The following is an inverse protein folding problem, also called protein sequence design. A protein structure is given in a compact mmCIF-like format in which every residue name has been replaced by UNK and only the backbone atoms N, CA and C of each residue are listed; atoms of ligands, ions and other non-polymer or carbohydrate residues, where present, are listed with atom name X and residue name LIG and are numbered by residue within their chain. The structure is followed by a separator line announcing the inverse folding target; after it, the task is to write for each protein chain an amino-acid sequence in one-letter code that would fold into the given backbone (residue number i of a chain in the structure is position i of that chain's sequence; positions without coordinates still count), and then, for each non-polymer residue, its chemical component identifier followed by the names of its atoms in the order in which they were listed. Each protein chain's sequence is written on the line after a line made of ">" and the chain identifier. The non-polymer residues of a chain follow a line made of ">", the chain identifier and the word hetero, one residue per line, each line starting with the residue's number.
data_IF_411789786460
#
_entry.id   IF_411789786460
#
_cell.length_a   1.000
_cell.length_b   1.000
_cell.length_c   1.000
_cell.angle_alpha   90.00
_cell.angle_beta   90.00
_cell.angle_gamma   90.00
#
_symmetry.space_group_name_H-M   'P 1'
#
loop_
_entity.id
_entity.type
_entity.pdbx_description
1 polymer ?
#
# COMPACT_ATOMS: atom_id res chain seq x y z
N UNK A 1 -25.86 20.08 4.97
CA UNK A 1 -24.75 20.06 5.20
C UNK A 1 -24.85 19.09 7.14
N UNK A 2 -24.48 17.87 6.99
CA UNK A 2 -24.33 16.92 7.92
C UNK A 2 -23.13 17.14 8.60
N UNK A 3 -22.51 17.68 10.01
CA UNK A 3 -21.46 17.17 10.42
C UNK A 3 -20.62 15.91 10.00
N UNK A 4 -19.30 16.25 9.78
CA UNK A 4 -18.35 15.23 9.26
C UNK A 4 -18.02 14.40 10.49
N UNK A 5 -17.57 13.06 10.37
CA UNK A 5 -17.31 12.07 11.35
C UNK A 5 -16.44 12.97 12.21
N UNK A 6 -15.60 13.12 11.96
CA UNK A 6 -14.51 13.89 13.15
C UNK A 6 -15.17 14.91 14.05
N UNK A 7 -16.19 16.22 13.61
CA UNK A 7 -17.41 16.60 14.24
C UNK A 7 -18.04 16.18 15.02
N UNK A 8 -19.10 14.57 14.81
CA UNK A 8 -19.97 13.73 15.66
C UNK A 8 -18.83 13.43 16.37
N UNK A 9 -17.69 13.31 16.44
CA UNK A 9 -17.03 12.55 17.37
C UNK A 9 -16.84 13.43 18.21
N UNK A 10 -15.80 14.90 17.90
CA UNK A 10 -16.05 15.98 19.75
C UNK A 10 -17.20 16.31 19.80
N UNK A 11 -18.54 16.45 19.36
CA UNK A 11 -20.13 16.37 19.57
C UNK A 11 -20.07 15.30 20.21
N UNK A 12 -19.92 14.34 20.45
CA UNK A 12 -20.06 13.53 21.07
C UNK A 12 -19.31 13.15 22.71
N UNK A 13 -18.10 13.13 22.22
CA UNK A 13 -17.13 13.42 23.22
C UNK A 13 -17.37 14.13 24.77
N UNK A 14 -17.99 16.15 23.91
CA UNK A 14 -17.81 16.81 25.10
C UNK A 14 -19.62 16.68 25.35
N UNK A 15 -20.49 16.31 24.78
CA UNK A 15 -21.80 15.70 25.45
C UNK A 15 -22.08 14.57 26.30
N UNK A 16 -21.15 13.68 25.86
CA UNK A 16 -20.63 12.59 27.26
C UNK A 16 -20.86 12.52 28.32
N UNK A 17 -20.00 13.91 29.21
CA UNK A 17 -19.32 14.46 30.00
C UNK A 17 -20.71 14.93 30.94
N UNK A 18 -21.88 15.57 30.25
CA UNK A 18 -22.98 15.82 30.48
C UNK A 18 -23.85 15.29 30.39
N UNK A 19 -24.01 13.82 29.87
CA UNK A 19 -24.84 12.82 29.52
C UNK A 19 -25.09 12.05 30.69
N UNK A 20 -23.65 11.78 31.47
CA UNK A 20 -23.44 10.96 32.82
C UNK A 20 -24.02 11.45 34.03
N UNK A 21 -23.72 12.48 34.20
CA UNK A 21 -24.22 13.36 35.31
C UNK A 21 -25.52 13.75 35.48
N UNK A 22 -25.99 13.96 34.18
CA UNK A 22 -27.98 14.34 33.90
C UNK A 22 -28.82 12.96 34.72
N UNK A 23 -29.76 13.76 35.05
CA UNK A 23 -31.11 13.30 35.48
C UNK A 23 -31.83 12.37 34.23
N UNK A 24 -32.78 11.78 34.76
CA UNK A 24 -33.76 10.92 33.35
C UNK A 24 -34.36 12.05 32.37
N UNK A 25 -34.83 13.48 32.45
CA UNK A 25 -35.42 13.66 32.06
C UNK A 25 -34.27 14.27 30.98
N UNK A 26 -33.25 14.98 31.43
CA UNK A 26 -32.10 15.58 31.02
C UNK A 26 -31.56 14.63 29.96
N UNK A 27 -31.25 13.83 30.23
CA UNK A 27 -31.07 12.26 29.56
C UNK A 27 -31.47 12.22 28.23
N UNK A 28 -32.84 12.58 28.11
CA UNK A 28 -33.74 12.24 27.16
C UNK A 28 -33.34 13.30 26.23
N UNK A 29 -33.44 14.69 26.75
CA UNK A 29 -33.19 15.72 25.79
C UNK A 29 -31.50 15.57 25.41
N UNK A 30 -30.63 15.41 26.14
CA UNK A 30 -29.40 15.47 25.34
C UNK A 30 -29.22 14.48 24.27
N UNK A 31 -29.81 13.23 24.58
CA UNK A 31 -30.04 12.17 23.16
C UNK A 31 -30.87 12.81 22.13
N UNK A 32 -32.12 13.33 22.55
CA UNK A 32 -32.79 14.56 21.16
C UNK A 32 -31.83 14.92 20.47
N UNK A 33 -30.92 15.80 21.43
CA UNK A 33 -30.05 16.56 20.73
C UNK A 33 -29.05 16.29 19.65
N UNK A 34 -28.71 15.49 20.17
CA UNK A 34 -27.22 14.60 19.51
C UNK A 34 -28.12 13.91 18.76
N UNK A 35 -29.11 13.15 18.78
CA UNK A 35 -29.81 12.45 17.54
C UNK A 35 -30.06 13.28 16.05
N UNK A 36 -30.48 14.94 16.57
CA UNK A 36 -30.57 16.08 15.29
C UNK A 36 -29.35 16.21 15.05
N UNK A 37 -28.15 16.38 16.01
CA UNK A 37 -27.50 16.96 15.00
C UNK A 37 -26.27 15.89 14.45
N UNK A 38 -26.18 14.73 14.97
CA UNK A 38 -25.49 13.57 14.16
C UNK A 38 -26.21 12.88 12.94
N UNK A 39 -27.34 13.45 12.93
CA UNK A 39 -28.80 12.11 12.15
C UNK A 39 -28.69 10.69 12.86
N UNK A 40 -28.53 10.89 13.95
CA UNK A 40 -28.53 8.92 14.59
C UNK A 40 -29.18 8.77 14.91
N UNK A 41 -29.70 7.20 14.96
CA UNK A 41 -30.28 6.37 15.96
C UNK A 41 -30.20 6.73 17.24
N UNK A 42 -31.16 6.81 18.08
CA UNK A 42 -31.60 6.70 19.59
C UNK A 42 -30.42 5.86 20.37
N UNK A 43 -30.60 4.41 19.60
CA UNK A 43 -29.64 3.18 20.57
C UNK A 43 -28.22 3.93 19.80
N UNK A 44 -27.76 3.91 18.53
CA UNK A 44 -26.59 4.82 17.99
C UNK A 44 -25.69 5.68 19.33
N UNK A 45 -26.38 6.71 19.42
CA UNK A 45 -26.09 7.61 19.68
C UNK A 45 -25.89 7.38 21.65
N UNK A 46 -26.40 6.60 22.00
CA UNK A 46 -26.52 6.40 23.65
C UNK A 46 -25.38 5.34 23.93
N UNK A 47 -25.46 4.28 22.46
CA UNK A 47 -23.97 3.76 22.53
C UNK A 47 -22.53 4.71 22.23
N UNK A 48 -22.74 5.26 21.40
CA UNK A 48 -21.66 6.51 21.01
C UNK A 48 -21.03 7.08 22.66
N UNK A 49 -22.29 7.85 23.40
CA UNK A 49 -21.75 8.50 24.29
C UNK A 49 -21.65 7.30 25.58
N UNK A 50 -21.57 6.31 25.52
CA UNK A 50 -20.84 5.17 26.69
C UNK A 50 -19.01 4.74 26.32
N UNK A 51 -19.47 5.09 25.20
CA UNK A 51 -18.15 4.62 23.90
C UNK A 51 -17.18 5.67 24.44
N UNK A 52 -17.55 7.10 24.32
CA UNK A 52 -16.77 7.85 24.65
C UNK A 52 -15.95 8.41 25.62
N UNK A 53 -16.55 7.70 26.70
CA UNK A 53 -15.93 8.08 28.02
C UNK A 53 -15.08 6.55 28.67
N UNK A 54 -15.19 5.50 27.57
CA UNK A 54 -14.30 4.91 27.90
C UNK A 54 -12.83 4.99 27.50
N UNK A 55 -11.50 4.60 28.12
CA UNK A 55 -10.87 4.73 27.93
C UNK A 55 -10.08 3.74 26.68
N UNK A 56 -9.64 4.43 25.56
CA UNK A 56 -9.24 3.52 24.66
C UNK A 56 -8.04 2.97 24.77
N UNK A 57 -7.85 1.17 25.38
CA UNK A 57 -7.20 0.13 25.64
C UNK A 57 -6.48 0.17 24.27
N UNK A 58 -5.23 1.06 24.05
CA UNK A 58 -4.12 0.78 22.51
C UNK A 58 -3.45 -0.13 23.34
N UNK A 59 -3.73 -1.60 22.66
CA UNK A 59 -2.72 -2.70 23.07
C UNK A 59 -1.72 -2.59 22.55
N UNK A 60 -0.11 -2.65 23.36
CA UNK A 60 1.05 -2.63 22.51
C UNK A 60 0.69 -3.47 21.38
N UNK A 61 1.13 -2.90 19.82
CA UNK A 61 1.36 -3.42 18.74
C UNK A 61 2.07 -4.68 18.76
N UNK A 62 1.82 -5.76 18.80
CA UNK A 62 2.62 -6.79 18.49
C UNK A 62 3.97 -6.39 17.70
N UNK A 63 5.03 -6.81 18.54
CA UNK A 63 6.61 -6.55 17.87
C UNK A 63 6.66 -7.46 16.11
N UNK A 64 6.80 -6.68 14.85
CA UNK A 64 6.53 -7.34 13.60
C UNK A 64 7.33 -8.53 13.78
N UNK A 65 7.02 -9.47 12.94
CA UNK A 65 7.98 -10.25 13.41
C UNK A 65 9.32 -10.32 12.30
N UNK A 66 10.53 -10.57 12.86
CA UNK A 66 11.66 -10.22 12.16
C UNK A 66 11.66 -11.10 10.23
N UNK A 67 11.88 -10.19 9.28
CA UNK A 67 11.63 -10.82 7.78
C UNK A 67 12.45 -12.10 7.77
N UNK A 68 12.30 -12.76 7.07
CA UNK A 68 12.86 -14.17 7.04
C UNK A 68 13.88 -13.69 5.68
N UNK A 69 13.83 -12.69 5.03
CA UNK A 69 15.05 -12.23 3.78
C UNK A 69 15.37 -10.67 3.77
N UNK A 70 16.17 -10.23 5.54
CA UNK A 70 17.09 -9.37 5.46
C UNK A 70 17.52 -8.51 4.38
N UNK A 71 18.14 -7.72 4.76
CA UNK A 71 18.80 -6.88 3.75
C UNK A 71 20.04 -7.33 2.96
N UNK A 72 20.55 -8.46 3.45
CA UNK A 72 21.68 -8.96 3.19
C UNK A 72 20.99 -9.92 1.57
N UNK A 73 20.21 -10.47 1.69
CA UNK A 73 19.40 -11.60 1.01
C UNK A 73 19.13 -10.66 -0.02
N UNK A 74 18.57 -9.65 0.09
CA UNK A 74 18.14 -8.70 -1.22
C UNK A 74 19.23 -7.98 -1.60
N UNK A 75 20.10 -7.80 -1.05
CA UNK A 75 21.17 -7.20 -1.98
C UNK A 75 21.85 -8.34 -2.70
N UNK A 76 22.67 -9.59 -2.66
CA UNK A 76 22.60 -10.45 -3.14
C UNK A 76 21.84 -11.06 -4.90
N UNK A 77 20.12 -10.63 -4.00
CA UNK A 77 19.20 -10.96 -4.66
C UNK A 77 19.49 -10.12 -6.05
N UNK A 78 19.77 -9.04 -5.43
CA UNK A 78 19.96 -7.75 -6.55
C UNK A 78 21.09 -7.63 -7.54
N UNK A 79 22.19 -8.53 -6.91
CA UNK A 79 23.40 -8.86 -7.76
C UNK A 79 23.03 -9.78 -8.65
N UNK A 80 22.81 -10.83 -8.46
CA UNK A 80 21.76 -12.11 -9.49
C UNK A 80 20.78 -11.43 -10.49
N UNK A 81 20.04 -10.94 -9.97
CA UNK A 81 19.36 -9.97 -10.58
C UNK A 81 20.04 -9.17 -12.27
N UNK A 82 20.50 -8.56 -11.81
CA UNK A 82 21.39 -7.52 -12.32
C UNK A 82 22.23 -8.01 -13.39
N UNK A 83 23.10 -9.21 -12.66
CA UNK A 83 24.32 -10.05 -13.77
C UNK A 83 23.55 -10.36 -14.91
N UNK A 84 22.09 -10.95 -14.86
CA UNK A 84 21.05 -11.58 -15.70
C UNK A 84 20.41 -11.07 -17.03
N UNK A 85 20.93 -9.15 -16.50
CA UNK A 85 19.93 -8.33 -17.24
C UNK A 85 18.75 -7.73 -17.10
N UNK A 86 18.46 -8.37 -15.49
CA UNK A 86 17.45 -7.60 -14.51
C UNK A 86 15.68 -8.38 -15.39
N UNK A 87 15.77 -9.16 -15.17
CA UNK A 87 15.06 -10.29 -16.08
C UNK A 87 13.44 -10.57 -14.86
N UNK A 88 11.90 -10.63 -15.25
CA UNK A 88 10.89 -10.75 -14.32
C UNK A 88 11.50 -12.45 -13.54
N UNK A 89 11.04 -12.26 -12.22
CA UNK A 89 10.88 -13.13 -11.34
C UNK A 89 10.38 -14.47 -11.76
N UNK A 90 10.00 -15.05 -12.54
CA UNK A 90 9.35 -16.19 -12.93
C UNK A 90 10.53 -16.61 -13.61
N UNK A 91 11.76 -15.79 -14.34
CA UNK A 91 12.60 -16.23 -15.53
C UNK A 91 13.81 -16.35 -14.44
N UNK A 92 13.79 -15.38 -13.25
CA UNK A 92 15.35 -15.50 -12.53
C UNK A 92 14.77 -16.41 -11.88
N UNK A 93 14.10 -17.07 -10.87
CA UNK A 93 13.59 -17.77 -9.87
C UNK A 93 14.25 -19.52 -10.15
N UNK A 94 14.39 -20.18 -11.38
CA UNK A 94 14.99 -21.37 -11.41
C UNK A 94 16.36 -21.27 -11.66
N UNK A 95 16.66 -19.93 -12.22
CA UNK A 95 18.33 -20.01 -12.33
C UNK A 95 18.94 -19.34 -10.94
N UNK A 96 18.45 -19.86 -9.98
CA UNK A 96 18.97 -18.54 -8.74
C UNK A 96 19.89 -19.87 -8.14
N UNK A 97 19.49 -20.94 -8.08
CA UNK A 97 19.90 -21.98 -7.81
C UNK A 97 21.82 -21.96 -8.26
N UNK A 98 22.02 -22.47 -9.65
CA UNK A 98 22.90 -22.63 -10.65
C UNK A 98 23.49 -20.96 -10.47
N UNK A 99 23.11 -19.69 -10.96
CA UNK A 99 24.00 -18.43 -10.60
C UNK A 99 24.51 -18.28 -9.37
N UNK A 100 23.92 -18.90 -8.21
CA UNK A 100 24.20 -18.36 -7.10
C UNK A 100 25.80 -18.97 -6.64
N UNK A 101 25.30 -20.47 -6.96
CA UNK A 101 26.82 -21.59 -6.58
C UNK A 101 27.82 -20.91 -7.83
N UNK A 102 27.51 -20.90 -9.48
CA UNK A 102 28.30 -20.28 -9.80
C UNK A 102 29.25 -18.76 -8.99
N UNK A 103 28.65 -18.00 -8.83
CA UNK A 103 29.18 -16.42 -8.79
C UNK A 103 29.47 -16.75 -7.65
N UNK A 104 29.31 -17.91 -6.64
CA UNK A 104 30.22 -17.81 -5.28
C UNK A 104 31.31 -18.41 -5.24
N UNK A 105 31.47 -19.19 -6.34
CA UNK A 105 32.85 -20.30 -7.05
C UNK A 105 33.52 -19.06 -7.56
N UNK A 106 33.77 -18.53 -8.76
CA UNK A 106 34.29 -17.21 -8.80
C UNK A 106 34.58 -16.01 -8.25
N UNK A 107 34.27 -16.21 -7.03
CA UNK A 107 34.44 -14.92 -5.77
C UNK A 107 33.21 -13.37 -6.60
N UNK A 108 32.20 -13.60 -7.00
CA UNK A 108 31.37 -12.37 -7.75
C UNK A 108 30.46 -12.46 -6.55
N UNK A 109 30.26 -13.68 -6.26
CA UNK A 109 29.32 -13.36 -5.07
C UNK A 109 29.73 -13.65 -3.63
N UNK A 110 30.05 -12.63 -2.39
CA UNK A 110 31.03 -13.07 -1.35
C UNK A 110 29.24 -13.09 -0.18
N UNK A 111 28.71 -14.07 -0.11
CA UNK A 111 27.90 -14.15 0.94
C UNK A 111 27.94 -15.80 1.56
N UNK A 112 28.07 -15.83 2.67
CA UNK A 112 27.39 -16.75 3.52
C UNK A 112 26.12 -17.97 3.25
N UNK A 113 26.52 -19.59 3.69
CA UNK A 113 25.76 -20.36 2.93
C UNK A 113 24.25 -20.32 3.56
N UNK A 114 24.17 -19.36 4.45
CA UNK A 114 22.62 -19.55 4.73
C UNK A 114 21.84 -18.76 4.00
N UNK A 115 22.69 -16.93 3.92
CA UNK A 115 22.35 -16.44 2.97
C UNK A 115 22.09 -16.99 1.02
N UNK A 116 22.72 -17.96 0.95
CA UNK A 116 22.97 -18.37 -0.20
C UNK A 116 21.41 -19.05 -0.48
N UNK A 117 21.53 -20.24 0.36
CA UNK A 117 20.23 -21.01 0.22
C UNK A 117 18.42 -20.09 0.31
N UNK A 118 19.05 -18.72 1.21
CA UNK A 118 17.88 -18.42 1.43
C UNK A 118 17.12 -17.17 -0.06
N UNK A 119 18.44 -17.20 -1.24
CA UNK A 119 18.54 -16.36 -2.28
C UNK A 119 18.18 -17.87 -3.21
N UNK A 120 18.22 -19.02 -3.10
CA UNK A 120 18.01 -19.97 -4.07
C UNK A 120 17.02 -20.38 -3.98
N UNK A 121 16.40 -20.25 -2.47
CA UNK A 121 15.01 -21.08 -2.16
C UNK A 121 14.13 -20.23 -2.04
N UNK A 122 13.76 -19.08 -3.02
CA UNK A 122 13.08 -17.28 -2.71
C UNK A 122 12.24 -17.91 -4.24
N UNK A 123 10.78 -17.73 -3.89
CA UNK A 123 9.60 -18.07 -4.83
C UNK A 123 9.84 -16.37 -5.87
N UNK A 124 9.46 -17.13 -7.09
CA UNK A 124 9.45 -16.22 -8.12
C UNK A 124 8.27 -14.70 -7.83
N UNK A 125 6.92 -14.73 -7.00
CA UNK A 125 6.42 -13.91 -6.67
C UNK A 125 6.76 -12.91 -5.35
N UNK A 126 7.81 -13.82 -4.65
CA UNK A 126 8.62 -12.87 -3.48
C UNK A 126 9.68 -12.12 -4.13
N UNK A 127 10.40 -12.35 -5.04
CA UNK A 127 11.14 -11.86 -6.19
C UNK A 127 10.87 -10.77 -6.57
N UNK A 128 10.04 -10.77 -7.13
CA UNK A 128 9.26 -9.62 -7.59
C UNK A 128 9.21 -8.51 -6.82
N UNK A 129 8.53 -8.81 -5.45
CA UNK A 129 8.02 -8.09 -4.29
C UNK A 129 9.64 -7.27 -3.66
N UNK A 130 10.29 -8.20 -3.93
CA UNK A 130 11.47 -7.93 -3.09
C UNK A 130 12.53 -6.59 -4.04
N UNK A 131 12.22 -6.80 -5.49
CA UNK A 131 12.96 -5.87 -6.02
C UNK A 131 12.53 -5.25 -6.74
N UNK A 132 11.20 -4.73 -6.41
CA UNK A 132 9.99 -3.83 -6.84
C UNK A 132 11.06 -2.39 -6.55
N UNK A 133 11.59 -2.20 -5.47
CA UNK A 133 12.10 -0.63 -5.37
C UNK A 133 13.24 -0.36 -5.91
N UNK A 134 14.00 -1.79 -6.10
CA UNK A 134 15.11 -1.79 -6.80
C UNK A 134 14.77 -1.49 -8.84
N UNK A 135 14.07 -1.90 -9.27
CA UNK A 135 13.23 -2.07 -10.29
C UNK A 135 12.50 -0.61 -10.57
N UNK A 136 12.29 0.40 -9.60
CA UNK A 136 11.40 1.63 -9.91
C UNK A 136 12.66 2.33 -10.12
N UNK A 137 13.55 2.58 -9.22
CA UNK A 137 15.22 3.10 -9.32
C UNK A 137 15.60 3.25 -10.73
N UNK A 138 15.82 2.01 -11.31
CA UNK A 138 16.02 1.47 -12.62
C UNK A 138 14.96 1.46 -13.68
N UNK A 139 13.31 2.38 -13.05
CA UNK A 139 12.84 2.37 -14.93
C UNK A 139 13.54 3.61 -15.29
N UNK A 140 13.40 3.91 -16.31
CA UNK A 140 13.43 4.65 -17.29
C UNK A 140 12.49 5.79 -16.82
N UNK A 141 12.68 7.11 -16.40
CA UNK A 141 11.62 7.95 -16.83
C UNK A 141 11.14 8.23 -18.30
N UNK A 142 9.94 7.71 -18.56
CA UNK A 142 9.53 7.77 -20.18
C UNK A 142 9.77 8.76 -20.64
N UNK A 143 10.74 9.44 -21.47
CA UNK A 143 10.76 10.57 -22.08
C UNK A 143 9.06 10.56 -22.92
N UNK A 144 8.59 11.69 -22.45
CA UNK A 144 7.59 11.84 -23.33
C UNK A 144 7.64 12.26 -24.23
N UNK A 145 7.46 11.48 -25.47
CA UNK A 145 7.77 12.31 -27.09
C UNK A 145 6.89 13.10 -27.14
N UNK A 146 5.75 13.40 -26.53
CA UNK A 146 4.84 14.32 -26.95
C UNK A 146 4.24 14.98 -25.87
N UNK A 147 4.87 16.06 -25.76
CA UNK A 147 4.15 17.08 -24.51
C UNK A 147 2.64 17.09 -24.76
N UNK A 148 1.99 17.22 -23.87
CA UNK A 148 0.39 17.22 -23.73
C UNK A 148 0.22 18.34 -24.05
N UNK A 149 0.46 19.16 -25.17
CA UNK A 149 -0.23 20.47 -25.63
C UNK A 149 -0.40 20.44 -27.46
N UNK A 150 -1.66 21.29 -27.58
CA UNK A 150 -2.50 21.77 -28.82
C UNK A 150 -2.30 21.24 -30.27
N UNK A 151 -1.19 19.98 -30.68
CA UNK A 151 -1.26 19.53 -31.38
C UNK A 151 -2.71 19.11 -32.28
N UNK A 152 -3.28 19.36 -33.02
CA UNK A 152 -4.26 18.99 -33.24
C UNK A 152 -4.30 18.01 -34.34
N UNK A 153 -4.11 17.17 -33.70
CA UNK A 153 -3.88 15.50 -34.10
C UNK A 153 -5.31 15.04 -34.08
N UNK A 154 -6.32 15.05 -33.56
CA UNK A 154 -7.42 14.85 -33.93
C UNK A 154 -7.89 15.64 -35.48
N UNK A 155 -6.88 16.04 -35.88
CA UNK A 155 -7.82 17.29 -37.34
C UNK A 155 -6.31 16.11 -38.38
N UNK A 156 -5.56 15.32 -37.82
CA UNK A 156 -5.21 14.61 -39.01
C UNK A 156 -5.69 13.45 -39.03
N UNK A 157 -6.59 13.03 -40.46
CA UNK A 157 -7.52 12.06 -40.59
C UNK A 157 -6.48 10.74 -40.56
N UNK A 158 -6.64 9.91 -39.51
CA UNK A 158 -5.83 8.86 -39.81
C UNK A 158 -6.06 7.94 -40.70
N UNK A 159 -5.43 8.08 -42.30
CA UNK A 159 -5.78 7.08 -43.46
C UNK A 159 -5.96 5.46 -42.54
N UNK A 160 -6.81 4.59 -43.01
CA UNK A 160 -6.97 3.20 -42.90
C UNK A 160 -7.14 2.55 -44.25
N UNK A 161 -6.64 1.54 -44.13
CA UNK A 161 -6.73 0.90 -45.09
C UNK A 161 -7.83 0.66 -46.16
N UNK A 162 -9.33 1.12 -45.41
CA UNK A 162 -10.94 1.44 -45.90
C UNK A 162 -11.05 2.58 -46.55
N UNK A 163 -9.62 3.65 -46.99
CA UNK A 163 -10.05 4.95 -47.39
C UNK A 163 -8.99 5.36 -48.52
N UNK A 164 -9.03 4.37 -49.36
CA UNK A 164 -7.91 4.32 -51.24
C UNK A 164 -9.01 4.65 -51.91
N UNK A 165 -9.10 5.94 -51.85
CA UNK A 165 -9.22 6.01 -53.37
C UNK A 165 -8.44 6.93 -54.73
N UNK A 166 -8.14 6.27 -55.40
CA UNK A 166 -7.33 6.60 -56.38
C UNK A 166 -7.98 6.78 -57.57
N UNK A 167 -8.40 8.42 -58.16
CA UNK A 167 -8.98 8.64 -59.00
C UNK A 167 -8.12 10.12 -59.16
#
# INVERSE_FOLDING_TARGET
>A
MGLTLAERRAVTEMTAIRYVVADRPAKSRILDELCANTGWHRNHARKALRAALQPRVVAPRRSPRPPIYGPNVIAALTVCWLVLGMPAGKRLAPMLTELVAVLRQFGELVIDDQTAELVASMSAATIDRRLAGERAKRQLKGRRATKPGSLLRSQIPVRTWADWDDA
#
